data_IF_699449438445
#
_entry.id   IF_699449438445
#
_cell.length_a   1.000
_cell.length_b   1.000
_cell.length_c   1.000
_cell.angle_alpha   90.00
_cell.angle_beta   90.00
_cell.angle_gamma   90.00
#
_symmetry.space_group_name_H-M   'P 1'
#
loop_
_entity.id
_entity.type
_entity.pdbx_description
1 polymer ?
#
# COMPACT_ATOMS: atom_id res chain seq x y z
N UNK A 1 -2.71 -14.19 -25.54
CA UNK A 1 -1.85 -13.74 -25.00
C UNK A 1 -1.73 -13.26 -24.47
N UNK A 2 -2.28 -13.29 -24.48
CA UNK A 2 -1.09 -13.08 -23.86
C UNK A 2 -1.28 -12.51 -23.45
N UNK A 3 -1.48 -12.42 -22.83
CA UNK A 3 -1.42 -11.64 -22.41
C UNK A 3 -0.09 -11.30 -21.95
N UNK A 4 0.75 -9.87 -21.80
CA UNK A 4 2.01 -9.81 -21.37
C UNK A 4 2.13 -8.26 -20.14
N UNK A 5 1.16 -8.55 -19.92
CA UNK A 5 0.94 -7.94 -18.45
C UNK A 5 1.54 -8.43 -17.40
N UNK A 6 2.79 -6.94 -16.89
CA UNK A 6 3.23 -7.59 -15.68
C UNK A 6 2.41 -7.64 -14.76
N UNK A 7 3.22 -8.50 -13.59
CA UNK A 7 2.33 -8.47 -12.63
C UNK A 7 2.26 -6.96 -11.86
N UNK A 8 1.53 -6.98 -11.05
CA UNK A 8 1.26 -5.81 -10.04
C UNK A 8 1.98 -5.69 -9.07
N UNK A 9 2.70 -5.35 -8.96
CA UNK A 9 3.69 -4.98 -7.96
C UNK A 9 3.36 -3.97 -6.68
N UNK A 10 3.31 -4.00 -5.97
CA UNK A 10 2.77 -3.86 -4.56
C UNK A 10 4.07 -3.63 -3.11
N UNK A 11 4.16 -2.36 -2.66
CA UNK A 11 4.72 -2.10 -1.43
C UNK A 11 4.12 -2.08 -0.56
N UNK A 12 4.09 -3.16 0.80
CA UNK A 12 3.53 -2.92 1.85
C UNK A 12 5.28 -2.46 2.96
N UNK A 13 4.33 -1.68 3.22
CA UNK A 13 5.07 -0.36 4.39
C UNK A 13 4.47 -0.83 6.30
N UNK A 14 5.03 -0.61 6.86
CA UNK A 14 4.57 -0.71 8.35
C UNK A 14 5.38 0.93 8.93
N UNK A 15 4.48 2.05 8.77
CA UNK A 15 5.30 3.27 9.09
C UNK A 15 5.21 3.41 10.44
N UNK A 16 6.36 4.10 10.78
CA UNK A 16 6.09 4.27 12.66
C UNK A 16 6.59 3.39 13.30
N UNK A 17 6.38 3.82 14.31
CA UNK A 17 7.52 3.00 15.61
C UNK A 17 6.38 1.07 15.93
N UNK A 18 5.31 1.29 14.91
CA UNK A 18 4.51 -0.08 15.19
C UNK A 18 5.17 -1.43 14.79
N UNK A 19 5.43 -2.23 16.11
CA UNK A 19 6.37 -3.56 16.23
C UNK A 19 5.49 -4.80 15.71
N UNK A 20 3.93 -4.70 15.42
CA UNK A 20 3.07 -6.06 14.91
C UNK A 20 2.87 -5.83 13.67
N UNK A 21 3.88 -6.99 13.40
CA UNK A 21 3.72 -7.22 11.40
C UNK A 21 2.69 -8.16 10.93
N UNK A 22 2.28 -9.17 12.25
CA UNK A 22 1.79 -10.26 11.80
C UNK A 22 0.57 -9.98 10.63
N UNK A 23 0.18 -8.76 10.83
CA UNK A 23 -1.46 -8.96 9.99
C UNK A 23 -0.71 -8.83 8.60
N UNK A 24 0.39 -7.53 8.46
CA UNK A 24 1.61 -7.18 6.97
C UNK A 24 1.55 -8.15 6.59
N UNK A 25 2.21 -9.23 7.03
CA UNK A 25 3.07 -10.83 6.52
C UNK A 25 2.26 -11.73 5.98
N UNK A 26 0.91 -11.91 6.72
CA UNK A 26 -0.23 -12.64 6.23
C UNK A 26 -0.48 -11.89 5.04
N UNK A 27 -0.80 -10.95 4.85
CA UNK A 27 -1.34 -9.90 3.47
C UNK A 27 -0.20 -10.09 2.40
N UNK A 28 0.94 -9.95 2.77
CA UNK A 28 2.25 -10.35 1.97
C UNK A 28 1.85 -11.66 0.78
N UNK A 29 2.14 -12.37 1.99
CA UNK A 29 1.31 -14.08 1.41
C UNK A 29 0.65 -14.24 0.98
N UNK A 30 -0.57 -13.59 1.09
CA UNK A 30 -1.59 -13.16 0.51
C UNK A 30 -1.54 -13.11 -1.33
N UNK A 31 -0.94 -11.53 -0.92
CA UNK A 31 -1.14 -10.87 -2.29
C UNK A 31 -0.29 -11.41 -3.39
N UNK A 32 1.28 -12.54 -2.78
CA UNK A 32 2.49 -13.22 -3.79
C UNK A 32 1.67 -14.11 -3.96
N UNK A 33 0.69 -14.79 -3.18
CA UNK A 33 0.09 -16.13 -3.86
C UNK A 33 -1.17 -16.06 -5.00
N UNK A 34 -1.34 -14.26 -4.92
CA UNK A 34 -2.21 -14.10 -6.08
C UNK A 34 -1.76 -13.54 -7.50
N UNK A 35 -0.27 -14.05 -7.56
CA UNK A 35 0.71 -13.67 -8.53
C UNK A 35 1.09 -12.25 -8.69
N UNK A 36 1.12 -11.39 -7.57
CA UNK A 36 1.12 -9.83 -7.25
C UNK A 36 3.04 -9.99 -6.62
N UNK A 37 3.57 -9.46 -7.35
CA UNK A 37 5.40 -8.91 -7.17
C UNK A 37 5.09 -8.03 -5.56
N UNK A 38 5.79 -8.61 -4.28
CA UNK A 38 5.01 -7.69 -3.50
C UNK A 38 6.65 -7.52 -2.46
N UNK A 39 6.75 -6.81 -2.38
CA UNK A 39 8.16 -6.14 -1.45
C UNK A 39 7.56 -5.81 -0.05
N UNK A 40 8.19 -6.15 1.21
CA UNK A 40 7.79 -6.00 2.46
C UNK A 40 8.58 -4.77 2.74
N UNK A 41 8.85 -3.76 3.36
CA UNK A 41 9.57 -2.86 3.64
C UNK A 41 10.14 -3.37 5.50
N UNK A 42 9.30 -4.14 6.20
CA UNK A 42 9.49 -4.29 7.34
C UNK A 42 9.24 -3.06 8.32
N UNK A 43 9.82 -3.04 9.28
CA UNK A 43 8.89 -2.30 10.68
C UNK A 43 9.68 -1.18 10.86
N UNK A 44 9.12 -0.04 11.18
CA UNK A 44 9.57 1.07 11.69
C UNK A 44 10.27 2.09 10.29
N UNK A 45 9.17 2.24 9.34
CA UNK A 45 9.33 2.92 8.15
C UNK A 45 9.03 4.81 8.60
N UNK A 46 9.86 5.32 7.95
CA UNK A 46 9.32 6.86 8.11
C UNK A 46 8.61 7.04 6.71
N UNK A 47 7.97 8.04 6.22
CA UNK A 47 7.46 8.70 5.20
C UNK A 47 8.32 8.98 4.41
N UNK A 48 9.69 9.22 4.40
CA UNK A 48 10.53 9.12 3.31
C UNK A 48 11.16 7.86 2.91
N UNK A 49 11.40 6.86 4.01
CA UNK A 49 11.61 6.02 3.29
C UNK A 49 10.56 5.16 3.05
N UNK A 50 9.62 4.56 3.47
CA UNK A 50 8.63 4.23 2.17
C UNK A 50 8.13 4.62 0.68
N UNK A 51 8.43 6.33 0.91
CA UNK A 51 8.75 6.88 -0.86
C UNK A 51 9.69 6.17 -1.39
N UNK A 52 10.77 6.38 -0.83
CA UNK A 52 11.85 6.27 -1.53
C UNK A 52 12.19 4.62 -1.98
N UNK A 53 11.85 3.62 -1.10
CA UNK A 53 11.21 2.15 -1.33
C UNK A 53 10.55 1.78 -2.62
N UNK A 54 9.37 3.03 -2.59
CA UNK A 54 8.01 2.84 -3.75
C UNK A 54 8.65 3.17 -4.96
N UNK A 55 9.36 4.25 -4.90
CA UNK A 55 10.49 4.95 -6.19
C UNK A 55 11.16 3.65 -6.87
N UNK A 56 11.87 3.07 -6.01
CA UNK A 56 12.98 2.41 -6.33
C UNK A 56 12.72 0.86 -6.18
N UNK A 57 11.58 0.08 -6.21
CA UNK A 57 11.14 -1.01 -6.52
C UNK A 57 9.75 -0.58 -7.25
N UNK A 58 9.77 0.87 -8.32
CA UNK A 58 8.91 0.51 -9.31
C UNK A 58 7.20 0.34 -9.16
N UNK A 59 7.00 0.09 -7.70
CA UNK A 59 5.40 -0.45 -7.82
C UNK A 59 4.41 0.53 -8.12
N UNK A 60 3.26 -0.06 -8.06
CA UNK A 60 2.27 0.38 -8.62
C UNK A 60 1.01 0.72 -7.48
N UNK A 61 0.95 0.18 -6.41
CA UNK A 61 0.47 -0.10 -5.32
C UNK A 61 1.36 0.21 -3.93
N UNK A 62 0.93 0.96 -3.19
CA UNK A 62 1.46 1.30 -1.93
C UNK A 62 0.75 0.77 -0.61
N UNK A 63 0.55 -0.25 0.29
CA UNK A 63 -0.26 -0.28 0.99
C UNK A 63 0.51 -0.43 2.65
N UNK A 64 -0.04 0.58 3.07
CA UNK A 64 0.42 0.72 4.88
C UNK A 64 -0.68 0.35 5.69
N UNK A 65 0.19 -0.66 6.40
CA UNK A 65 -0.32 -1.74 7.19
C UNK A 65 0.16 -0.69 8.76
N UNK A 66 -0.60 -0.35 9.89
CA UNK A 66 -0.74 0.60 10.58
C UNK A 66 -1.72 0.23 12.22
N UNK A 67 -1.06 -0.07 13.23
CA UNK A 67 -1.82 -0.71 14.23
C UNK A 67 -2.27 0.54 15.20
N UNK A 68 -1.22 1.28 15.28
CA UNK A 68 -1.29 2.77 16.11
C UNK A 68 -1.94 3.49 16.09
N UNK A 69 -2.23 4.79 16.81
CA UNK A 69 -2.97 5.96 16.34
C UNK A 69 -2.32 6.96 16.11
N UNK A 70 -1.39 6.36 14.79
CA UNK A 70 -0.69 8.27 14.33
C UNK A 70 -0.82 7.54 13.30
N UNK A 71 -2.07 6.65 12.51
CA UNK A 71 -2.17 7.19 11.11
C UNK A 71 -2.77 8.73 10.50
N UNK A 72 -3.26 9.10 11.43
CA UNK A 72 -3.52 10.85 11.15
C UNK A 72 -2.58 11.70 10.88
N UNK A 73 -1.53 11.44 11.67
CA UNK A 73 -0.01 12.27 11.38
C UNK A 73 0.75 11.76 9.93
N UNK A 74 1.13 10.29 10.34
CA UNK A 74 1.70 9.70 9.53
C UNK A 74 1.60 10.12 7.67
N UNK A 75 0.14 9.53 7.90
CA UNK A 75 -0.67 9.35 5.92
C UNK A 75 -0.49 10.91 5.29
N UNK A 76 -0.53 11.68 6.08
CA UNK A 76 -0.55 12.90 5.04
C UNK A 76 1.21 13.25 4.97
N UNK A 77 2.07 13.11 5.53
CA UNK A 77 3.63 12.85 5.57
C UNK A 77 4.06 11.86 3.90
N UNK A 78 3.46 11.20 4.54
CA UNK A 78 3.73 9.29 3.09
C UNK A 78 3.15 10.24 2.10
N UNK A 79 2.00 10.58 2.03
CA UNK A 79 1.48 10.80 0.68
C UNK A 79 2.37 12.26 0.33
N UNK A 80 2.75 12.85 0.91
CA UNK A 80 3.46 14.80 0.73
C UNK A 80 4.92 14.02 0.44
N UNK A 81 5.43 12.77 0.76
CA UNK A 81 6.41 12.37 0.50
C UNK A 81 6.79 11.56 -0.67
N UNK A 82 5.36 10.57 -1.22
CA UNK A 82 4.92 9.91 -2.47
C UNK A 82 4.98 11.31 -3.76
N UNK A 83 4.28 12.18 -3.58
CA UNK A 83 4.19 13.33 -4.75
C UNK A 83 5.85 13.66 -4.87
N UNK A 84 6.76 13.67 -3.65
CA UNK A 84 8.09 14.17 -3.96
C UNK A 84 8.72 13.56 -4.55
N UNK A 85 8.59 12.48 -4.70
CA UNK A 85 9.23 11.52 -6.27
C UNK A 85 8.64 11.15 -6.79
N UNK A 86 7.69 12.14 -7.00
CA UNK A 86 6.69 12.19 -8.47
C UNK A 86 6.01 10.99 -8.62
N UNK A 87 5.39 10.36 -7.80
CA UNK A 87 4.65 8.76 -7.66
C UNK A 87 3.37 8.95 -7.51
N UNK A 88 2.52 10.30 -7.96
CA UNK A 88 1.47 11.25 -8.26
C UNK A 88 0.39 10.01 -8.46
N UNK A 89 0.65 9.02 -9.45
CA UNK A 89 -0.32 7.40 -9.89
C UNK A 89 -0.29 6.70 -9.19
N UNK A 90 0.57 5.92 -7.99
CA UNK A 90 0.79 5.22 -6.96
C UNK A 90 -0.84 5.11 -6.22
N UNK A 91 -1.38 3.58 -6.30
CA UNK A 91 -2.58 3.56 -5.40
C UNK A 91 -2.06 3.43 -4.58
N UNK A 92 -2.71 4.00 -3.80
CA UNK A 92 -2.47 3.85 -1.54
C UNK A 92 -3.35 3.11 -1.01
N UNK A 93 -3.45 2.29 -0.62
CA UNK A 93 -4.19 2.10 0.32
C UNK A 93 -4.07 1.64 2.28
N UNK A 94 -4.96 1.93 2.50
CA UNK A 94 -4.10 1.21 3.96
C UNK A 94 -4.91 0.33 5.19
N UNK A 95 -4.47 -0.30 5.98
CA UNK A 95 -5.02 -1.34 6.53
C UNK A 95 -4.47 -1.35 8.18
N UNK A 96 -5.50 -1.65 8.66
CA UNK A 96 -4.97 -1.78 10.40
C UNK A 96 -6.27 -1.44 11.16
N UNK A 97 -5.92 -1.14 12.14
CA UNK A 97 -6.35 -0.36 13.54
C UNK A 97 -6.77 1.11 13.20
N UNK A 98 -8.09 1.54 12.42
CA UNK A 98 -8.44 3.02 11.90
C UNK A 98 -9.80 3.04 12.97
N UNK A 99 -9.69 4.16 13.87
CA UNK A 99 -11.27 4.01 14.07
C UNK A 99 -12.26 4.52 12.75
N UNK A 100 -13.57 3.97 12.84
CA UNK A 100 -14.21 4.12 11.64
C UNK A 100 -14.55 5.52 11.62
N UNK A 101 -14.51 6.57 12.47
CA UNK A 101 -14.64 7.98 12.53
C UNK A 101 -13.83 8.84 11.96
N UNK A 102 -12.50 8.25 11.02
CA UNK A 102 -11.02 8.65 10.77
C UNK A 102 -11.25 7.77 9.19
N UNK A 103 -11.91 7.20 9.21
CA UNK A 103 -12.11 6.52 7.23
C UNK A 103 -12.72 7.97 7.15
N UNK A 104 -13.51 8.25 6.87
CA UNK A 104 -13.67 9.21 5.99
C UNK A 104 -12.54 9.94 5.42
N UNK A 105 -12.03 10.72 6.63
CA UNK A 105 -10.58 12.30 6.74
C UNK A 105 -9.60 11.25 5.97
N UNK A 106 -9.53 9.92 6.10
CA UNK A 106 -7.95 9.47 5.64
C UNK A 106 -8.23 9.28 4.04
N UNK A 107 -9.33 8.68 3.48
CA UNK A 107 -10.15 8.54 2.55
C UNK A 107 -9.67 10.37 1.47
N UNK A 108 -10.64 10.98 2.15
CA UNK A 108 -9.83 12.55 1.91
C UNK A 108 -8.78 12.92 1.77
N UNK A 109 -7.51 12.12 2.20
CA UNK A 109 -6.27 12.62 2.05
C UNK A 109 -5.52 12.04 0.70
N UNK A 110 -6.43 11.21 0.40
CA UNK A 110 -5.81 10.65 -1.03
C UNK A 110 -5.79 8.79 -0.69
N UNK A 111 -6.13 8.22 0.46
CA UNK A 111 -5.89 7.32 0.75
C UNK A 111 -6.73 6.59 -0.01
N UNK A 112 -7.10 5.79 -0.99
CA UNK A 112 -8.13 5.20 -1.57
C UNK A 112 -9.29 4.30 -1.16
N UNK A 113 -8.58 3.39 -0.34
CA UNK A 113 -9.52 2.11 0.44
C UNK A 113 -8.73 2.26 2.20
N UNK A 114 -9.29 1.97 2.95
CA UNK A 114 -9.20 1.70 4.53
C UNK A 114 -9.78 0.14 4.74
N UNK A 115 -9.17 -0.80 4.86
CA UNK A 115 -9.44 -2.17 5.19
C UNK A 115 -8.91 -2.70 6.79
N UNK A 116 -10.38 -2.52 7.62
CA UNK A 116 -10.38 -2.76 8.97
C UNK A 116 -10.06 -4.19 8.97
N UNK A 117 -9.86 -4.44 10.47
CA UNK A 117 -9.77 -5.34 10.56
C UNK A 117 -11.04 -6.45 10.67
N UNK A 118 -10.29 -7.77 10.11
CA UNK A 118 -11.52 -8.79 9.42
C UNK A 118 -12.01 -8.57 8.05
N UNK A 119 -11.63 -8.12 7.43
CA UNK A 119 -11.64 -7.67 6.35
C UNK A 119 -11.44 -9.05 4.89
N UNK A 120 -11.97 -9.57 4.50
CA UNK A 120 -10.86 -11.10 3.84
C UNK A 120 -10.26 -10.63 3.18
N UNK A 121 -9.09 -11.45 3.29
CA UNK A 121 -7.86 -11.01 2.19
C UNK A 121 -8.20 -11.34 0.92
N UNK A 122 -9.13 -12.11 0.63
CA UNK A 122 -9.80 -12.57 -1.34
C UNK A 122 -10.01 -11.02 -1.23
N UNK A 123 -10.48 -9.99 -0.68
CA UNK A 123 -11.37 -8.55 -1.28
C UNK A 123 -10.21 -7.16 -0.97
N UNK A 124 -9.31 -7.90 -0.19
CA UNK A 124 -8.08 -7.15 -0.20
C UNK A 124 -7.59 -7.04 -1.98
N UNK A 125 -7.08 -8.09 -2.13
CA UNK A 125 -6.69 -8.75 -3.80
C UNK A 125 -7.85 -8.54 -4.68
N UNK A 126 -8.81 -8.58 -4.62
CA UNK A 126 -9.48 -8.17 -5.55
C UNK A 126 -10.01 -6.92 -5.52
N UNK A 127 -9.82 -5.72 -4.93
CA UNK A 127 -9.99 -4.33 -4.51
C UNK A 127 -8.48 -4.27 -5.88
N UNK A 128 -7.00 -4.22 -5.18
CA UNK A 128 -6.09 -4.01 -5.83
C UNK A 128 -5.92 -4.44 -7.40
N UNK A 129 -6.38 -5.51 -7.36
CA UNK A 129 -6.66 -6.06 -8.96
C UNK A 129 -7.66 -5.13 -9.63
N UNK A 130 -8.63 -4.47 -8.93
CA UNK A 130 -9.54 -3.64 -10.24
C UNK A 130 -8.73 -2.29 -10.14
N UNK A 131 -8.37 -1.92 -8.99
CA UNK A 131 -7.68 -0.65 -9.22
C UNK A 131 -6.66 -0.24 -9.03
N UNK A 132 -5.47 -1.09 -9.55
CA UNK A 132 -4.00 -0.72 -9.66
C UNK A 132 -4.38 0.10 -11.03
N UNK A 133 -3.26 0.83 -10.73
CA UNK A 133 -2.75 1.55 -12.44
C UNK A 133 -2.46 0.72 -13.58
N UNK A 134 -3.06 1.13 -14.73
CA UNK A 134 -2.51 -0.16 -15.39
C UNK A 134 -1.13 0.36 -16.37
N UNK A 135 0.19 -0.30 -15.99
CA UNK A 135 1.59 -0.12 -16.96
C UNK A 135 1.12 -0.02 -18.05
N UNK A 136 1.54 0.49 -18.95
CA UNK A 136 1.76 0.54 -20.81
C UNK A 136 2.66 -0.16 -20.61
N UNK A 137 3.04 -1.40 -21.45
CA UNK A 137 3.62 -2.37 -21.85
C UNK A 137 4.76 -1.14 -22.75
N UNK A 138 5.90 -1.80 -21.65
CA UNK A 138 7.23 -0.74 -22.32
C UNK A 138 7.52 -1.12 -24.00
N UNK A 139 8.00 -0.20 -24.84
CA UNK A 139 8.44 -0.32 -26.26
C UNK A 139 9.43 -0.94 -26.00
N UNK A 140 9.84 -1.94 -26.76
CA UNK A 140 11.32 -2.21 -27.35
C UNK A 140 12.19 -1.74 -28.16
#
# INVERSE_FOLDING_TARGET
>A
MTSSASPIRVLIAKPGLDGHDRGAKVLVRALRDAGMEVVYTGLFQTPEMVARAAMQEDVQVVGLSILSGAHMSLFPRILAALQEEQLDDVLVVAGGTIPPADVARVKGMGIAEVFTPGTPLDDIVAYIRAHAPVRAAEPL
#
